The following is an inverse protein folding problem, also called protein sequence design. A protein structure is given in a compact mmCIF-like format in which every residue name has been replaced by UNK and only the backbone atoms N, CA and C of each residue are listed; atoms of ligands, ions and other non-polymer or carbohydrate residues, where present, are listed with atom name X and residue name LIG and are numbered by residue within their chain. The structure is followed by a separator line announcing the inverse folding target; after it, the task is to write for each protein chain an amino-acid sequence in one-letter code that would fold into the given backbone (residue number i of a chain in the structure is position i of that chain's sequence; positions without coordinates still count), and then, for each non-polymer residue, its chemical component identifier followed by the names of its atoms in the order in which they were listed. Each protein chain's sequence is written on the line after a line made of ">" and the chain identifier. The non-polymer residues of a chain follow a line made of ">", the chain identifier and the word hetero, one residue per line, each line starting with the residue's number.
data_IF_616196227785
#
_entry.id   IF_616196227785
#
_cell.length_a   1.000
_cell.length_b   1.000
_cell.length_c   1.000
_cell.angle_alpha   90.00
_cell.angle_beta   90.00
_cell.angle_gamma   90.00
#
_symmetry.space_group_name_H-M   'P 1'
#
loop_
_entity.id
_entity.type
_entity.pdbx_description
1 polymer ?
#
# COMPACT_ATOMS: atom_id res chain seq x y z
N UNK A 1 12.95 9.31 -1.85
CA UNK A 1 13.19 8.48 -0.55
C UNK A 1 14.22 8.41 -0.29
N UNK A 2 14.76 7.68 1.26
CA UNK A 2 16.03 7.41 1.75
C UNK A 2 15.94 6.28 1.27
N UNK A 3 17.20 5.35 1.22
CA UNK A 3 17.46 3.96 1.09
C UNK A 3 16.79 3.17 2.40
N UNK A 4 17.27 4.05 4.34
CA UNK A 4 16.88 3.10 4.83
C UNK A 4 15.16 3.22 4.81
N UNK A 5 14.61 3.87 4.80
CA UNK A 5 13.10 4.20 4.61
C UNK A 5 12.94 2.93 3.59
N UNK A 6 13.53 3.28 2.63
CA UNK A 6 12.93 1.54 0.91
C UNK A 6 13.23 0.50 2.09
N UNK A 7 13.95 0.10 3.10
CA UNK A 7 14.56 -1.20 3.20
C UNK A 7 13.44 -1.27 4.64
N UNK A 8 12.76 -0.30 4.99
CA UNK A 8 12.26 -0.42 6.25
C UNK A 8 10.92 -0.94 5.67
N UNK A 9 10.39 -0.40 4.38
CA UNK A 9 9.00 -0.88 3.88
C UNK A 9 9.17 -2.33 3.40
N UNK A 10 10.37 -2.58 3.06
CA UNK A 10 10.48 -3.75 2.29
C UNK A 10 10.28 -4.85 3.67
N UNK A 11 11.02 -5.01 4.56
CA UNK A 11 11.10 -5.35 5.81
C UNK A 11 9.74 -6.07 6.78
N UNK A 12 8.80 -4.34 6.55
CA UNK A 12 7.39 -4.27 6.93
C UNK A 12 6.25 -4.71 6.04
N UNK A 13 6.88 -5.04 4.96
CA UNK A 13 5.46 -5.29 3.64
C UNK A 13 4.49 -6.27 4.29
N UNK A 14 4.88 -7.70 4.68
CA UNK A 14 4.28 -8.65 5.36
C UNK A 14 3.64 -8.39 6.38
N UNK A 15 3.95 -7.00 7.14
CA UNK A 15 3.11 -6.31 8.52
C UNK A 15 1.88 -5.79 8.14
N UNK A 16 2.55 -5.08 7.46
CA UNK A 16 1.48 -4.25 6.16
C UNK A 16 0.38 -4.89 5.60
N UNK A 17 0.57 -5.74 5.04
CA UNK A 17 -0.56 -6.73 4.51
C UNK A 17 -1.14 -7.22 5.43
N UNK A 18 -0.97 -8.28 6.41
CA UNK A 18 -1.32 -8.36 7.90
C UNK A 18 -2.31 -7.05 8.51
N UNK A 19 -1.80 -6.05 8.69
CA UNK A 19 -2.58 -4.86 9.09
C UNK A 19 -3.62 -5.07 8.16
N UNK A 20 -3.69 -4.57 7.03
CA UNK A 20 -4.92 -4.78 6.38
C UNK A 20 -5.65 -5.55 5.94
N UNK A 21 -5.48 -6.67 7.14
CA UNK A 21 -6.78 -7.18 7.36
C UNK A 21 -7.10 -7.71 8.39
N UNK A 22 -7.01 -6.65 9.50
CA UNK A 22 -7.56 -6.23 11.03
C UNK A 22 -8.60 -5.83 10.64
N UNK A 23 -9.32 -5.65 12.20
CA UNK A 23 -10.62 -4.82 11.56
C UNK A 23 -10.40 -3.59 11.70
N UNK A 24 -11.38 -2.48 11.45
CA UNK A 24 -11.87 -1.27 11.21
C UNK A 24 -11.16 -0.76 12.49
N UNK A 25 -11.75 -1.12 13.31
CA UNK A 25 -11.70 -0.68 15.19
C UNK A 25 -10.05 -0.90 15.19
N UNK A 26 -9.44 -1.74 15.06
CA UNK A 26 -7.60 -2.37 15.05
C UNK A 26 -6.81 -1.45 14.72
N UNK A 27 -7.58 -1.07 13.11
CA UNK A 27 -6.93 -0.27 12.39
C UNK A 27 -6.74 1.09 12.75
N UNK A 28 -8.07 1.87 13.27
CA UNK A 28 -7.91 2.79 13.44
C UNK A 28 -6.80 3.57 15.01
N UNK A 29 -6.70 2.63 16.19
CA UNK A 29 -5.50 3.25 17.39
C UNK A 29 -4.27 2.52 16.91
N UNK A 30 -3.87 1.52 16.13
CA UNK A 30 -2.96 1.13 15.32
C UNK A 30 -1.98 2.07 14.54
N UNK A 31 -3.01 2.89 13.87
CA UNK A 31 -2.51 3.75 12.92
C UNK A 31 -1.99 4.84 13.06
N UNK A 32 -1.72 5.16 13.91
CA UNK A 32 -1.18 6.62 14.92
C UNK A 32 0.33 5.98 15.35
N UNK A 33 0.39 4.77 15.55
CA UNK A 33 1.79 3.75 16.19
C UNK A 33 2.48 3.87 14.97
N UNK A 34 2.08 4.26 13.39
CA UNK A 34 3.15 3.69 12.30
C UNK A 34 4.32 5.39 12.06
N UNK A 35 4.59 4.81 11.27
CA UNK A 35 5.84 5.94 10.42
C UNK A 35 5.22 6.87 9.90
N UNK A 36 5.16 7.70 9.37
CA UNK A 36 4.53 8.96 8.05
C UNK A 36 5.44 7.49 7.10
N UNK A 37 5.87 7.06 6.98
CA UNK A 37 6.00 6.58 5.27
C UNK A 37 5.10 5.23 5.39
N UNK A 38 5.04 4.42 6.67
CA UNK A 38 3.82 3.68 6.51
C UNK A 38 2.47 3.98 6.74
N UNK A 39 2.33 4.99 7.24
CA UNK A 39 0.53 5.96 7.01
C UNK A 39 0.85 5.78 5.23
N UNK A 40 1.82 6.41 5.07
CA UNK A 40 1.56 7.04 3.18
C UNK A 40 1.32 5.71 1.89
N UNK A 41 2.85 4.67 2.39
CA UNK A 41 2.15 3.19 2.05
C UNK A 41 0.83 2.59 1.92
N UNK A 42 0.33 2.68 3.21
CA UNK A 42 -1.23 2.43 3.24
C UNK A 42 -2.05 3.41 2.33
N UNK A 43 -1.87 5.03 2.55
CA UNK A 43 -2.60 5.44 1.49
C UNK A 43 -2.54 5.14 0.26
N UNK A 44 -1.48 4.90 -0.12
CA UNK A 44 -1.17 4.65 -1.76
C UNK A 44 -1.88 3.04 -2.03
N UNK A 45 -1.99 2.24 -1.14
CA UNK A 45 -2.32 0.90 -0.92
C UNK A 45 -4.26 1.09 -1.24
N UNK A 46 -4.46 2.04 -0.12
CA UNK A 46 -6.15 2.72 -0.49
C UNK A 46 -6.45 2.99 -1.84
N UNK A 47 -5.87 3.73 -2.40
CA UNK A 47 -6.06 4.57 -3.60
C UNK A 47 -6.48 3.63 -4.34
N UNK A 48 -5.35 2.73 -4.61
CA UNK A 48 -5.53 1.49 -5.96
C UNK A 48 -5.73 0.25 -4.95
N UNK A 49 -6.85 0.09 -4.33
CA UNK A 49 -7.47 -0.74 -4.02
C UNK A 49 -8.59 -1.48 -4.52
N UNK A 50 -9.29 -0.37 -4.94
CA UNK A 50 -10.68 -0.52 -5.66
C UNK A 50 -10.65 -0.02 -7.55
N UNK A 51 -10.03 0.62 -7.94
CA UNK A 51 -9.25 0.65 -9.39
C UNK A 51 -7.64 0.82 -9.54
N UNK A 52 -7.05 -0.17 -10.44
CA UNK A 52 -5.59 0.54 -11.14
C UNK A 52 -5.86 2.09 -11.12
N UNK A 53 -4.79 2.36 -10.72
CA UNK A 53 -4.35 3.88 -11.07
C UNK A 53 -3.39 4.27 -11.34
N UNK A 54 -2.94 5.38 -11.90
CA UNK A 54 -1.58 6.02 -12.58
C UNK A 54 -0.76 6.20 -11.75
N UNK A 55 0.57 6.07 -11.72
CA UNK A 55 1.65 6.97 -10.37
C UNK A 55 1.03 8.19 -10.47
N UNK A 56 0.83 9.05 -11.27
CA UNK A 56 1.05 10.63 -11.03
C UNK A 56 -0.74 10.41 -10.86
N UNK A 57 -1.76 9.98 -10.80
CA UNK A 57 -3.18 10.11 -10.33
C UNK A 57 -3.03 9.43 -8.76
N UNK A 58 -2.05 8.58 -8.28
CA UNK A 58 -1.97 7.86 -6.71
C UNK A 58 -1.16 9.05 -6.15
N UNK A 59 0.17 9.93 -6.70
CA UNK A 59 0.88 10.69 -6.27
C UNK A 59 -0.39 12.29 -6.10
N UNK A 60 -0.95 12.32 -6.85
CA UNK A 60 -2.39 13.93 -6.88
C UNK A 60 -2.95 13.43 -5.73
N UNK A 61 -3.47 12.31 -5.15
CA UNK A 61 -4.47 11.69 -4.10
C UNK A 61 -3.59 11.63 -2.75
N UNK A 62 -2.13 11.35 -2.83
CA UNK A 62 -1.65 11.18 -1.61
C UNK A 62 -0.58 12.34 -1.52
N UNK A 63 -0.59 13.54 -2.41
CA UNK A 63 -0.06 14.30 -2.10
C UNK A 63 1.64 14.14 -1.45
N UNK A 64 2.08 13.43 -2.72
CA UNK A 64 3.47 13.10 -2.95
C UNK A 64 3.76 13.00 -4.43
N UNK A 65 5.39 12.47 -4.86
CA UNK A 65 5.97 12.52 -5.92
C UNK A 65 5.64 11.21 -6.49
N UNK A 66 5.34 11.55 -7.86
CA UNK A 66 5.16 9.64 -8.55
C UNK A 66 6.33 8.78 -8.60
N UNK A 67 7.91 9.48 -8.30
CA UNK A 67 8.62 8.63 -8.07
C UNK A 67 8.64 8.18 -6.24
N UNK A 68 7.72 9.06 -5.71
CA UNK A 68 7.76 8.19 -4.10
C UNK A 68 6.58 7.26 -4.00
N UNK A 69 5.90 7.48 -4.89
CA UNK A 69 5.22 6.19 -5.32
C UNK A 69 5.54 5.28 -5.72
N UNK A 70 6.39 5.10 -6.95
CA UNK A 70 6.88 4.22 -7.30
C UNK A 70 7.71 3.24 -6.70
N UNK A 71 8.86 4.49 -5.71
CA UNK A 71 9.10 3.80 -4.53
C UNK A 71 8.85 2.87 -3.70
N UNK A 72 7.81 3.48 -2.96
CA UNK A 72 7.13 2.41 -2.30
C UNK A 72 6.38 1.42 -2.82
N UNK A 73 5.95 1.80 -3.98
CA UNK A 73 5.07 0.57 -4.25
C UNK A 73 6.29 -1.20 -4.51
N UNK A 74 7.50 -0.74 -5.98
CA UNK A 74 8.98 -1.78 -5.63
C UNK A 74 8.97 -2.16 -4.48
N UNK A 75 9.24 -1.27 -3.31
CA UNK A 75 9.99 -1.47 -1.85
C UNK A 75 8.62 -2.90 -1.60
N UNK A 76 7.47 -2.43 -1.44
CA UNK A 76 6.38 -3.33 -0.83
C UNK A 76 6.24 -4.51 -1.87
N UNK A 77 6.18 -4.45 -2.78
CA UNK A 77 6.04 -5.55 -3.85
C UNK A 77 7.53 -6.54 -3.89
N UNK A 78 8.62 -5.83 -3.65
CA UNK A 78 10.09 -6.72 -3.26
C UNK A 78 10.34 -7.10 -1.64
N UNK A 79 9.08 -6.77 -0.84
CA UNK A 79 9.12 -7.21 0.51
C UNK A 79 8.06 -8.44 0.73
N UNK A 80 7.84 -9.06 -0.94
CA UNK A 80 6.58 -9.79 -0.64
C UNK A 80 5.37 -9.91 -0.57
N UNK A 81 4.73 -8.50 -0.44
CA UNK A 81 3.27 -8.26 -0.77
C UNK A 81 2.71 -8.63 -2.00
N UNK A 82 1.89 -8.58 -2.78
CA UNK A 82 1.34 -9.14 -3.72
C UNK A 82 0.33 -7.34 -4.06
N UNK A 83 1.33 -6.93 -4.88
CA UNK A 83 0.91 -6.09 -5.66
C UNK A 83 1.10 -6.15 -7.26
N UNK A 84 0.30 -5.61 -7.84
CA UNK A 84 0.36 -5.63 -9.65
C UNK A 84 0.71 -4.57 -9.72
N UNK A 85 2.12 -4.90 -10.40
CA UNK A 85 2.37 -3.07 -11.18
C UNK A 85 2.93 -3.20 -12.58
N UNK A 86 2.06 -2.75 -13.45
CA UNK A 86 2.83 -2.49 -14.41
C UNK A 86 3.38 -0.83 -14.79
N UNK A 87 3.88 -0.94 -16.07
CA UNK A 87 5.26 0.21 -16.58
C UNK A 87 4.17 1.61 -16.23
N UNK A 88 2.64 1.61 -15.93
CA UNK A 88 2.10 2.88 -15.79
C UNK A 88 1.11 3.19 -14.88
N UNK A 89 0.99 1.99 -14.51
CA UNK A 89 -0.57 1.29 -13.60
C UNK A 89 -0.19 0.54 -12.52
N UNK A 90 -0.54 0.76 -10.86
CA UNK A 90 -0.46 -0.21 -10.07
C UNK A 90 -1.71 -0.79 -9.44
N UNK A 91 -2.02 -1.48 -8.89
CA UNK A 91 -3.14 -2.35 -8.29
C UNK A 91 -3.09 -3.30 -7.05
N UNK A 92 -3.32 -3.07 -6.66
CA UNK A 92 -3.50 -3.56 -4.81
C UNK A 92 -4.59 -4.12 -4.27
N UNK A 93 -5.25 -5.37 -4.66
CA UNK A 93 -6.21 -6.07 -3.87
C UNK A 93 -6.63 -5.53 -2.42
N UNK A 94 -7.71 -4.85 -1.83
CA UNK A 94 -7.74 -4.96 -0.48
C UNK A 94 -8.03 -6.72 0.11
N UNK A 95 -6.95 -6.94 1.11
CA UNK A 95 -6.71 -7.96 2.00
C UNK A 95 -7.91 -8.40 2.04
N UNK A 96 -9.06 -9.01 1.78
CA UNK A 96 -10.43 -9.58 2.06
C UNK A 96 -11.31 -9.45 0.64
N UNK A 97 -10.73 -10.43 0.23
CA UNK A 97 -12.20 -10.90 -0.95
C UNK A 97 -13.57 -11.26 -0.40
N UNK A 98 -14.45 -10.55 0.30
CA UNK A 98 -15.91 -11.01 0.81
C UNK A 98 -16.18 -12.02 0.28
N UNK A 99 -16.44 -13.50 1.31
CA UNK A 99 -17.30 -14.05 0.37
C UNK A 99 -17.78 -13.91 -1.11
N UNK A 100 -16.92 -15.18 -1.92
CA UNK A 100 -18.25 -15.79 -3.17
C UNK A 100 -19.37 -15.65 -3.00
N UNK A 101 -20.49 -14.63 -2.99
CA UNK A 101 -21.85 -15.00 -3.03
C UNK A 101 -22.00 -15.97 -4.10
N UNK A 102 -22.33 -17.59 -3.81
CA UNK A 102 -22.70 -18.35 -4.36
C UNK A 102 -23.94 -18.33 -4.78
N UNK A 103 -24.60 -17.54 -5.85
CA UNK A 103 -25.48 -18.01 -6.47
C UNK A 103 -25.91 -19.25 -7.05
#
# INVERSE_FOLDING_TARGET
>A
MNQSTIKKLKDNALAIEKFRTLADSEQEWLLPLFAKSTILALKILDAIADNPLTFEEIAQICECSPQTVSQILNGLEQGGMTIQLDKLAAFAPKGRLRKLARR
#
